data_IF_297067669489
#
_entry.id   IF_297067669489
#
_cell.length_a   1.000
_cell.length_b   1.000
_cell.length_c   1.000
_cell.angle_alpha   90.00
_cell.angle_beta   90.00
_cell.angle_gamma   90.00
#
_symmetry.space_group_name_H-M   'P 1'
#
loop_
_entity.id
_entity.type
_entity.pdbx_description
1 polymer ?
#
# COMPACT_ATOMS: atom_id res chain seq x y z
N UNK A 1 -23.26 0.99 -20.62
CA UNK A 1 -21.64 1.05 -19.62
C UNK A 1 -22.06 0.83 -18.08
N UNK A 2 -22.87 -0.34 -17.89
CA UNK A 2 -23.55 -0.39 -16.11
C UNK A 2 -21.80 -0.70 -15.15
N UNK A 3 -21.23 -1.89 -15.59
CA UNK A 3 -19.89 -1.90 -15.26
C UNK A 3 -19.17 -1.24 -14.86
N UNK A 4 -18.67 -0.33 -15.68
CA UNK A 4 -17.81 0.79 -15.58
C UNK A 4 -18.53 1.95 -14.34
N UNK A 5 -20.13 1.98 -14.73
CA UNK A 5 -20.57 3.16 -13.54
C UNK A 5 -20.47 2.15 -12.02
N UNK A 6 -20.80 0.96 -12.64
CA UNK A 6 -20.51 0.56 -10.99
C UNK A 6 -19.58 0.52 -10.04
N UNK A 7 -18.60 0.30 -10.89
CA UNK A 7 -17.21 0.26 -10.32
C UNK A 7 -16.51 2.12 -10.79
N UNK A 8 -17.35 3.13 -10.59
CA UNK A 8 -16.73 4.49 -10.26
C UNK A 8 -16.12 4.80 -11.85
N UNK A 9 -15.61 4.33 -12.50
CA UNK A 9 -14.82 4.42 -13.23
C UNK A 9 -14.97 5.07 -14.39
N UNK A 10 -16.83 5.26 -15.22
CA UNK A 10 -16.80 5.59 -16.30
C UNK A 10 -17.01 7.32 -16.42
N UNK A 11 -16.61 7.94 -17.26
CA UNK A 11 -16.57 9.41 -17.82
C UNK A 11 -17.91 9.49 -18.52
N UNK A 12 -18.64 9.43 -17.64
CA UNK A 12 -20.41 9.67 -18.13
C UNK A 12 -20.29 10.42 -20.12
N UNK A 13 -19.89 11.63 -20.14
CA UNK A 13 -19.45 12.68 -21.32
C UNK A 13 -19.37 11.72 -22.30
N UNK A 14 -18.24 10.86 -21.91
CA UNK A 14 -17.45 10.30 -23.38
C UNK A 14 -17.65 8.81 -23.13
N UNK A 15 -18.51 8.03 -22.53
CA UNK A 15 -18.64 6.93 -22.77
C UNK A 15 -17.24 5.80 -22.57
N UNK A 16 -16.92 6.39 -21.98
CA UNK A 16 -14.78 5.70 -22.19
C UNK A 16 -14.52 5.56 -20.32
N UNK A 17 -14.13 4.46 -20.15
CA UNK A 17 -13.73 3.61 -18.89
C UNK A 17 -12.61 4.35 -18.14
N UNK A 18 -11.94 5.46 -17.52
CA UNK A 18 -10.78 5.54 -16.86
C UNK A 18 -10.16 4.20 -16.51
N UNK A 19 -9.06 4.30 -16.65
CA UNK A 19 -7.82 3.23 -16.17
C UNK A 19 -7.60 2.27 -15.18
N UNK A 20 -9.26 1.93 -14.46
CA UNK A 20 -9.12 1.68 -13.47
C UNK A 20 -8.63 0.23 -13.23
N UNK A 21 -7.85 -0.26 -12.11
CA UNK A 21 -7.27 -1.28 -11.82
C UNK A 21 -7.79 -2.48 -10.47
N UNK A 22 -8.64 -3.37 -10.24
CA UNK A 22 -8.58 -3.78 -9.21
C UNK A 22 -8.77 -5.00 -8.44
N UNK A 23 -8.12 -4.77 -7.21
CA UNK A 23 -7.87 -6.12 -6.57
C UNK A 23 -8.54 -7.17 -5.76
N UNK A 24 -9.30 -8.01 -6.31
CA UNK A 24 -10.70 -8.39 -5.39
C UNK A 24 -10.31 -10.13 -4.88
N UNK A 25 -10.32 -10.36 -3.80
CA UNK A 25 -9.61 -11.38 -3.21
C UNK A 25 -10.97 -12.54 -3.28
N UNK A 26 -10.34 -13.77 -2.81
CA UNK A 26 -10.83 -14.75 -3.01
C UNK A 26 -12.01 -15.08 -2.50
N UNK A 27 -12.68 -14.37 -1.69
CA UNK A 27 -13.85 -13.78 -0.86
C UNK A 27 -14.91 -12.74 -1.41
N UNK A 28 -14.18 -12.42 -2.75
CA UNK A 28 -14.99 -11.30 -3.20
C UNK A 28 -14.66 -9.94 -2.40
N UNK A 29 -13.66 -9.97 -1.99
CA UNK A 29 -13.54 -8.66 -1.14
C UNK A 29 -12.74 -7.78 -2.39
N UNK A 30 -13.12 -6.21 -2.10
CA UNK A 30 -12.10 -5.50 -2.86
C UNK A 30 -11.31 -5.24 -2.17
N UNK A 31 -10.35 -5.07 -2.26
CA UNK A 31 -8.57 -5.20 -1.80
C UNK A 31 -8.04 -3.53 -2.08
N UNK A 32 -7.70 -3.49 -3.34
CA UNK A 32 -7.05 -2.57 -3.77
C UNK A 32 -8.02 -2.13 -4.84
N UNK A 33 -7.33 -0.41 -5.04
CA UNK A 33 -8.14 0.18 -6.37
C UNK A 33 -6.87 1.27 -6.82
N UNK A 34 -6.34 1.18 -8.32
CA UNK A 34 -5.26 1.97 -9.07
C UNK A 34 -6.47 2.61 -10.14
N UNK A 35 -6.51 3.87 -9.99
CA UNK A 35 -6.91 4.65 -10.85
C UNK A 35 -6.46 5.61 -12.13
N UNK A 36 -5.84 5.43 -13.18
CA UNK A 36 -5.26 6.26 -13.96
C UNK A 36 -5.85 6.89 -14.71
N UNK A 37 -5.71 8.51 -15.25
CA UNK A 37 -6.19 8.63 -16.24
C UNK A 37 -5.66 8.56 -17.81
N UNK A 38 -6.38 8.67 -18.77
CA UNK A 38 -6.21 8.22 -20.12
C UNK A 38 -5.06 7.66 -20.62
N UNK A 39 -3.96 8.79 -20.43
CA UNK A 39 -2.37 9.19 -20.94
C UNK A 39 -1.50 8.41 -20.23
N UNK A 40 -1.66 8.20 -18.81
CA UNK A 40 -0.91 7.38 -18.09
C UNK A 40 -1.20 5.93 -18.05
N UNK A 41 0.06 4.97 -18.23
CA UNK A 41 -0.38 3.54 -17.82
C UNK A 41 0.13 3.37 -16.59
N UNK A 42 -0.23 2.26 -16.27
CA UNK A 42 -0.33 1.59 -14.96
C UNK A 42 0.99 1.05 -14.90
N UNK A 43 1.69 0.32 -14.04
CA UNK A 43 2.77 -0.27 -13.22
C UNK A 43 2.35 -1.65 -12.89
N UNK A 44 2.72 -2.84 -13.55
CA UNK A 44 2.56 -4.14 -13.53
C UNK A 44 3.05 -4.75 -12.60
N UNK A 45 3.99 -4.14 -11.87
CA UNK A 45 5.15 -5.09 -11.03
C UNK A 45 4.63 -4.19 -9.93
N UNK A 46 3.73 -3.58 -9.36
CA UNK A 46 3.10 -2.81 -8.19
C UNK A 46 1.87 -3.76 -8.35
N UNK A 47 1.30 -3.91 -9.30
CA UNK A 47 0.16 -4.51 -9.42
C UNK A 47 0.29 -6.13 -8.38
N UNK A 48 1.74 -6.79 -9.12
CA UNK A 48 1.72 -8.25 -8.95
C UNK A 48 2.49 -7.85 -6.75
N UNK A 49 3.73 -6.62 -6.79
CA UNK A 49 3.64 -6.92 -5.41
C UNK A 49 2.58 -6.66 -4.16
N UNK A 50 1.43 -5.93 -4.71
CA UNK A 50 0.19 -5.67 -4.31
C UNK A 50 -0.51 -7.04 -4.00
N UNK A 51 -0.36 -8.24 -4.85
CA UNK A 51 -1.20 -8.99 -4.33
C UNK A 51 -0.34 -9.89 -3.66
N UNK A 52 0.97 -9.95 -4.35
CA UNK A 52 2.11 -10.77 -2.95
C UNK A 52 1.55 -10.15 -1.21
N UNK A 53 1.50 -8.98 -1.29
CA UNK A 53 1.26 -8.36 0.06
C UNK A 53 0.31 -8.69 0.98
N UNK A 54 -1.33 -8.98 -0.10
CA UNK A 54 -2.61 -9.15 0.51
C UNK A 54 -2.39 -10.99 0.54
N UNK A 55 -1.54 -11.41 -0.35
CA UNK A 55 -1.41 -13.18 0.45
C UNK A 55 -1.07 -13.15 1.53
N UNK A 56 0.27 -12.46 1.85
CA UNK A 56 1.17 -12.22 3.10
C UNK A 56 0.25 -12.39 4.33
N UNK A 57 -0.21 -10.85 3.90
CA UNK A 57 -0.98 -10.33 5.22
C UNK A 57 -2.24 -11.39 5.31
N UNK A 58 -2.79 -12.22 4.45
CA UNK A 58 -3.68 -13.08 4.45
C UNK A 58 -3.41 -14.46 5.43
N UNK A 59 -2.04 -14.98 5.10
CA UNK A 59 -1.56 -16.58 5.50
C UNK A 59 -0.77 -16.10 6.76
N UNK A 60 -0.09 -14.89 7.26
CA UNK A 60 0.57 -14.56 8.44
C UNK A 60 0.31 -13.81 9.32
N UNK A 61 -0.80 -13.01 9.31
CA UNK A 61 -1.42 -12.25 9.87
C UNK A 61 -0.66 -10.92 9.90
N UNK A 62 0.47 -10.89 9.84
CA UNK A 62 1.37 -9.29 9.60
C UNK A 62 0.96 -8.56 8.50
N UNK A 63 0.99 -7.59 9.36
CA UNK A 63 1.17 -6.47 7.79
C UNK A 63 2.36 -6.16 7.06
N UNK A 64 1.89 -5.36 5.88
CA UNK A 64 3.06 -4.84 5.29
C UNK A 64 3.74 -3.82 5.00
N UNK A 65 4.86 -3.27 5.81
CA UNK A 65 5.72 -1.69 5.14
C UNK A 65 5.53 -1.18 3.77
N UNK A 66 5.67 0.41 4.02
CA UNK A 66 5.94 0.90 2.60
C UNK A 66 6.92 0.18 2.04
N UNK A 67 6.55 0.03 0.49
CA UNK A 67 7.82 -0.70 -0.43
C UNK A 67 7.92 -1.99 0.05
N UNK A 68 6.81 -3.03 1.05
CA UNK A 68 7.41 -4.07 1.18
C UNK A 68 7.58 -4.67 -0.17
N UNK A 69 8.25 -5.76 -0.52
CA UNK A 69 7.82 -7.10 -1.37
C UNK A 69 8.60 -8.35 -0.83
N UNK A 70 8.07 -9.48 -1.82
CA UNK A 70 8.35 -10.88 -1.61
C UNK A 70 9.90 -11.48 -0.64
N UNK A 71 9.84 -11.45 0.23
CA UNK A 71 11.05 -11.98 1.36
C UNK A 71 11.22 -10.97 2.24
N UNK A 72 11.13 -9.51 2.13
CA UNK A 72 10.75 -8.77 3.56
C UNK A 72 9.86 -9.04 4.32
N UNK A 73 10.53 -8.57 5.44
CA UNK A 73 10.17 -8.30 6.96
C UNK A 73 8.43 -8.08 7.01
N UNK A 74 7.85 -8.34 7.49
CA UNK A 74 6.32 -8.34 7.94
C UNK A 74 6.70 -7.64 9.21
N UNK A 75 5.24 -7.13 9.69
CA UNK A 75 5.29 -6.27 11.09
C UNK A 75 4.13 -6.84 11.74
N UNK A 76 4.27 -7.19 13.52
CA UNK A 76 2.98 -7.58 13.82
C UNK A 76 1.91 -6.06 14.19
N UNK A 77 0.62 -5.96 13.61
CA UNK A 77 -0.03 -5.07 13.80
C UNK A 77 -0.65 -5.27 15.41
N UNK A 78 0.85 -5.09 16.67
CA UNK A 78 0.37 -4.82 18.03
C UNK A 78 1.59 -3.72 18.18
N UNK A 79 1.22 -3.51 19.63
CA UNK A 79 2.21 -2.01 20.42
C UNK A 79 3.75 -2.75 20.46
N UNK A 80 3.80 -4.04 21.06
CA UNK A 80 4.61 -4.72 20.91
C UNK A 80 5.53 -5.25 20.27
N UNK A 81 5.12 -6.02 19.02
CA UNK A 81 5.35 -5.95 17.40
C UNK A 81 5.86 -5.34 16.77
N UNK A 82 4.92 -3.82 16.82
CA UNK A 82 5.72 -2.62 16.35
C UNK A 82 7.17 -2.19 16.40
N UNK A 83 7.07 -2.02 18.01
CA UNK A 83 8.24 -1.57 18.71
C UNK A 83 9.48 -2.89 18.00
N UNK A 84 9.35 -3.88 17.82
CA UNK A 84 10.35 -4.92 17.31
C UNK A 84 10.84 -4.39 16.26
N UNK A 85 9.56 -4.06 15.56
CA UNK A 85 10.14 -3.78 14.01
C UNK A 85 10.94 -2.63 13.66
N UNK A 86 10.24 -1.75 14.47
CA UNK A 86 11.00 -0.65 14.56
C UNK A 86 12.06 -0.20 14.80
N UNK A 87 12.84 -0.64 16.14
CA UNK A 87 14.25 -1.16 16.78
C UNK A 87 14.67 -1.61 15.61
N UNK A 88 14.55 -2.50 15.21
CA UNK A 88 15.62 -3.37 13.77
C UNK A 88 15.57 -2.66 12.89
N UNK A 89 14.61 -1.97 11.99
CA UNK A 89 15.09 -0.80 11.28
C UNK A 89 15.85 0.22 11.56
N UNK A 90 15.85 1.28 12.75
CA UNK A 90 16.45 2.01 13.19
C UNK A 90 18.14 2.22 13.11
N UNK A 91 18.14 0.55 13.41
CA UNK A 91 19.77 -0.15 13.74
C UNK A 91 20.16 -0.31 12.32
N UNK A 92 19.85 -0.36 11.91
CA UNK A 92 20.34 -0.80 9.88
C UNK A 92 20.88 0.18 9.84
N UNK A 93 19.83 1.65 9.83
CA UNK A 93 20.34 3.18 9.23
C UNK A 93 21.12 4.06 10.26
N UNK A 94 22.00 3.67 10.71
CA UNK A 94 23.11 4.24 11.46
C UNK A 94 23.65 5.42 11.11
N UNK A 95 23.45 6.40 10.11
CA UNK A 95 23.58 7.39 9.99
C UNK A 95 23.64 8.52 11.23
N UNK A 96 24.04 8.22 12.70
CA UNK A 96 24.23 9.74 13.32
C UNK A 96 24.25 10.86 12.70
N UNK A 97 23.38 11.58 12.52
CA UNK A 97 23.84 13.03 12.41
C UNK A 97 22.23 13.95 12.90
N UNK A 98 22.72 14.70 13.69
CA UNK A 98 21.95 16.02 14.37
C UNK A 98 21.13 16.18 15.25
N UNK A 99 22.44 16.50 16.19
CA UNK A 99 21.90 16.99 17.48
C UNK A 99 20.35 18.03 17.67
N UNK A 100 19.40 17.64 17.53
CA UNK A 100 17.97 18.48 17.49
C UNK A 100 17.26 18.83 18.73
N UNK A 101 17.89 19.93 18.88
CA UNK A 101 17.53 20.89 20.40
C UNK A 101 15.71 20.91 20.41
N UNK A 102 15.41 20.47 21.33
CA UNK A 102 13.74 20.35 21.55
C UNK A 102 13.30 21.45 21.20
N UNK A 103 12.43 22.27 20.30
CA UNK A 103 11.91 23.53 20.16
C UNK A 103 10.66 23.13 20.59
N UNK A 104 10.46 23.96 22.19
CA UNK A 104 9.34 23.52 22.88
C UNK A 104 7.99 24.47 21.68
N UNK A 105 7.00 23.88 21.42
CA UNK A 105 5.71 24.37 20.81
C UNK A 105 5.30 25.53 21.88
N UNK A 106 5.62 26.49 21.61
CA UNK A 106 4.71 27.87 22.25
C UNK A 106 3.82 28.30 21.28
N UNK A 107 2.74 28.06 21.84
CA UNK A 107 0.67 28.18 21.23
C UNK A 107 0.91 27.99 20.17
#
# INVERSE_FOLDING_TARGET
HKISRSYGVLIEDEGVALRGLFIIDPKGVLRQITVNDLPVGRNVEETIRLVEAFQFTDEHGEVCPAGWQNGSKGMKADPKGSREYFAAQNGENGHANGNGTKRLRVD
#
